data_IF_760545748652
#
_entry.id   IF_760545748652
#
_cell.length_a   1.000
_cell.length_b   1.000
_cell.length_c   1.000
_cell.angle_alpha   90.00
_cell.angle_beta   90.00
_cell.angle_gamma   90.00
#
_symmetry.space_group_name_H-M   'P 1'
#
loop_
_entity.id
_entity.type
_entity.pdbx_description
1 polymer ?
#
# COMPACT_ATOMS: atom_id res chain seq x y z
N UNK A 1 9.86 33.13 -3.69
CA UNK A 1 9.64 32.36 -2.18
C UNK A 1 10.91 32.86 -1.32
N UNK A 2 10.19 32.85 0.01
CA UNK A 2 11.33 33.35 1.09
C UNK A 2 12.65 31.74 1.05
N UNK A 3 13.62 32.43 1.43
CA UNK A 3 14.78 32.00 2.14
C UNK A 3 14.67 30.22 2.33
N UNK A 4 14.16 30.67 3.78
CA UNK A 4 13.36 29.62 4.89
C UNK A 4 12.56 28.66 4.18
N UNK A 5 11.32 29.31 3.36
CA UNK A 5 10.68 28.37 2.59
C UNK A 5 11.12 27.30 1.60
N UNK A 6 12.52 27.93 0.90
CA UNK A 6 12.94 27.01 0.17
C UNK A 6 13.73 26.08 0.53
N UNK A 7 14.60 26.42 1.73
CA UNK A 7 15.28 25.51 2.33
C UNK A 7 14.30 24.30 3.53
N UNK A 8 13.18 24.51 3.59
CA UNK A 8 12.48 23.47 4.19
C UNK A 8 11.92 22.66 3.18
N UNK A 9 11.63 23.22 1.72
CA UNK A 9 11.26 22.25 0.40
C UNK A 9 12.56 20.89 0.14
N UNK A 10 13.63 22.18 -0.05
CA UNK A 10 14.47 21.19 -0.66
C UNK A 10 15.39 19.82 0.88
N UNK A 11 15.04 20.52 2.02
CA UNK A 11 15.10 19.20 2.39
C UNK A 11 14.05 18.18 2.57
N UNK A 12 12.64 18.37 2.93
CA UNK A 12 11.47 17.51 2.34
C UNK A 12 12.07 16.97 0.95
N UNK A 13 12.39 17.41 -0.38
CA UNK A 13 12.81 16.45 -1.50
C UNK A 13 14.13 15.46 -0.96
N UNK A 14 15.03 16.11 -0.02
CA UNK A 14 16.16 15.32 0.14
C UNK A 14 15.84 14.15 1.05
N UNK A 15 14.48 14.32 1.79
CA UNK A 15 14.15 12.78 2.41
C UNK A 15 13.88 11.57 1.70
N UNK A 16 14.36 10.46 2.18
CA UNK A 16 13.76 9.49 1.51
C UNK A 16 12.13 8.79 1.24
N UNK A 17 11.14 10.14 2.49
CA UNK A 17 9.87 10.08 2.60
C UNK A 17 9.18 10.79 1.41
N UNK A 18 8.35 9.59 0.78
CA UNK A 18 6.69 9.68 -0.10
C UNK A 18 5.88 10.35 0.20
N UNK A 19 4.79 11.54 -0.08
CA UNK A 19 3.75 11.74 0.03
C UNK A 19 2.60 11.95 -0.85
N UNK A 20 1.87 11.16 -0.31
CA UNK A 20 0.34 11.87 -1.10
C UNK A 20 -0.45 13.13 -0.48
N UNK A 21 -0.91 14.02 -0.97
CA UNK A 21 -1.28 15.69 -0.83
C UNK A 21 -2.72 15.59 -0.99
N UNK A 22 -3.82 15.65 0.09
CA UNK A 22 -5.41 15.97 -0.34
C UNK A 22 -5.12 17.26 0.57
N UNK A 23 -5.50 18.20 -0.31
CA UNK A 23 -5.78 19.60 0.04
C UNK A 23 -7.08 20.43 -0.22
N UNK A 24 -7.92 20.72 0.81
CA UNK A 24 -8.91 21.53 -0.08
C UNK A 24 -8.64 23.02 0.96
N UNK A 25 -9.02 23.94 0.63
CA UNK A 25 -9.12 25.70 0.60
C UNK A 25 -7.89 25.89 0.72
N UNK A 26 -7.34 27.02 1.42
CA UNK A 26 -6.32 27.85 1.31
C UNK A 26 -4.89 27.82 1.20
N UNK A 27 -4.58 26.87 1.10
CA UNK A 27 -2.69 26.51 1.23
C UNK A 27 -2.82 25.90 -0.03
N UNK A 28 -3.15 25.88 -1.20
CA UNK A 28 -2.87 25.59 -2.84
C UNK A 28 -1.56 26.83 -2.73
N UNK A 29 -1.50 27.77 -2.43
CA UNK A 29 0.06 28.01 -2.75
C UNK A 29 1.03 27.49 -2.22
N UNK A 30 0.91 27.05 -1.50
CA UNK A 30 2.10 26.01 -0.92
C UNK A 30 2.67 24.81 -1.55
N UNK A 31 1.31 24.04 -2.60
CA UNK A 31 1.74 23.22 -3.69
C UNK A 31 2.59 23.77 -5.02
N UNK A 32 2.61 25.25 -5.06
CA UNK A 32 3.01 25.22 -6.33
C UNK A 32 4.75 25.85 -5.68
N UNK A 33 5.09 25.99 -4.01
CA UNK A 33 6.49 25.79 -3.42
C UNK A 33 6.83 24.46 -3.88
N UNK A 34 6.15 23.46 -3.06
CA UNK A 34 7.06 22.27 -2.84
C UNK A 34 6.98 20.96 -4.63
N UNK A 35 6.17 22.27 -5.61
CA UNK A 35 6.26 21.42 -6.61
C UNK A 35 7.11 22.18 -7.53
N UNK A 36 7.90 23.17 -7.15
CA UNK A 36 8.80 24.32 -8.16
C UNK A 36 10.10 23.98 -7.79
N UNK A 37 10.48 23.46 -7.05
CA UNK A 37 11.93 23.06 -6.57
C UNK A 37 12.27 21.30 -6.35
N UNK A 38 13.48 21.08 -7.01
CA UNK A 38 14.16 20.59 -7.56
C UNK A 38 14.30 18.88 -7.28
N UNK A 39 13.73 17.72 -7.25
CA UNK A 39 13.35 16.75 -6.61
C UNK A 39 12.12 16.50 -5.90
N UNK A 40 10.82 16.96 -6.56
CA UNK A 40 9.75 16.95 -5.87
C UNK A 40 9.01 15.62 -6.24
N UNK A 41 9.53 15.39 -8.09
CA UNK A 41 8.75 14.05 -8.22
C UNK A 41 9.50 12.49 -7.25
N UNK A 42 10.63 12.80 -6.17
CA UNK A 42 11.34 11.80 -5.52
C UNK A 42 10.00 11.85 -4.42
N UNK A 43 9.62 12.75 -3.70
CA UNK A 43 9.28 12.77 -2.52
C UNK A 43 7.69 12.99 -2.71
N UNK A 44 7.23 13.56 -3.92
CA UNK A 44 5.49 13.90 -4.13
C UNK A 44 5.21 13.08 -5.34
N UNK A 45 4.08 12.03 -4.29
CA UNK A 45 3.29 10.91 -5.17
C UNK A 45 2.11 11.57 -5.77
N UNK A 46 1.44 12.11 -5.15
CA UNK A 46 0.47 12.77 -5.83
C UNK A 46 -0.28 14.07 -5.07
N UNK A 47 -0.71 15.00 -5.54
CA UNK A 47 -1.86 16.31 -4.94
C UNK A 47 -2.97 16.00 -5.64
N UNK A 48 -4.13 16.12 -4.59
CA UNK A 48 -5.43 16.43 -5.54
C UNK A 48 -6.13 17.46 -4.58
N UNK A 49 -6.60 18.25 -5.20
CA UNK A 49 -7.46 19.51 -4.39
C UNK A 49 -9.26 19.19 -5.03
N UNK A 50 -9.60 18.45 -3.44
CA UNK A 50 -10.96 18.31 -3.72
C UNK A 50 -11.79 19.04 -3.56
N UNK A 51 -11.99 20.23 -4.29
CA UNK A 51 -12.86 21.66 -4.19
C UNK A 51 -14.03 21.36 -3.64
N UNK A 52 -14.89 20.70 -5.00
CA UNK A 52 -16.34 20.98 -4.54
C UNK A 52 -16.75 19.61 -3.26
N UNK A 53 -18.30 19.55 -2.74
CA UNK A 53 -18.42 18.84 -1.99
C UNK A 53 -18.93 17.65 -2.65
N UNK A 54 -19.29 17.07 -3.34
CA UNK A 54 -19.07 16.10 -4.44
C UNK A 54 -17.93 14.96 -4.35
N UNK A 55 -16.68 16.09 -4.92
CA UNK A 55 -15.43 16.13 -5.09
C UNK A 55 -14.81 15.87 -4.12
N UNK A 56 -14.66 15.73 -2.98
CA UNK A 56 -14.51 15.65 -0.85
C UNK A 56 -15.13 14.23 -1.02
N UNK A 57 -16.59 14.34 -1.35
CA UNK A 57 -17.12 12.71 -0.94
C UNK A 57 -17.08 11.71 -1.28
N UNK A 58 -16.40 11.89 -2.78
CA UNK A 58 -16.28 10.89 -3.71
C UNK A 58 -14.80 10.33 -3.38
N UNK A 59 -13.28 11.59 -2.82
CA UNK A 59 -12.32 11.25 -2.48
C UNK A 59 -12.36 10.46 -1.19
N UNK A 60 -13.23 10.73 -0.50
CA UNK A 60 -13.02 10.09 1.21
C UNK A 60 -14.37 8.67 0.79
N UNK A 61 -15.10 8.47 -0.01
CA UNK A 61 -15.99 7.77 0.29
C UNK A 61 -17.35 8.09 1.24
N UNK A 62 -17.48 9.34 1.82
CA UNK A 62 -18.30 9.20 2.66
C UNK A 62 -18.81 10.97 2.79
N UNK A 63 -19.68 11.66 3.35
CA UNK A 63 -19.92 12.88 2.89
C UNK A 63 -19.41 13.28 4.30
N UNK A 64 -18.53 14.22 4.88
CA UNK A 64 -18.49 14.74 5.89
C UNK A 64 -19.21 15.45 6.41
N UNK A 65 -19.38 15.68 7.98
CA UNK A 65 -20.37 16.59 8.52
C UNK A 65 -19.89 17.54 8.73
N UNK A 66 -18.63 17.84 8.25
CA UNK A 66 -17.51 19.57 8.43
C UNK A 66 -16.68 19.11 7.40
N UNK A 67 -16.46 20.21 6.33
CA UNK A 67 -15.41 19.87 5.28
C UNK A 67 -14.59 20.93 5.72
N UNK A 68 -14.55 21.95 6.73
CA UNK A 68 -13.35 22.41 7.60
C UNK A 68 -13.46 21.82 9.32
N UNK A 69 -13.02 20.99 9.60
CA UNK A 69 -13.01 20.72 10.83
C UNK A 69 -11.46 19.30 10.70
N UNK A 70 -10.91 19.11 12.14
CA UNK A 70 -9.86 18.36 12.87
C UNK A 70 -10.59 16.79 11.53
N UNK A 71 -11.26 16.46 11.69
CA UNK A 71 -11.45 14.87 11.47
C UNK A 71 -11.29 15.08 10.18
N UNK A 72 -11.85 15.71 8.89
CA UNK A 72 -11.83 15.54 7.69
C UNK A 72 -10.48 16.24 7.16
N UNK A 73 -9.01 16.62 8.02
CA UNK A 73 -8.24 16.50 7.65
C UNK A 73 -7.34 15.21 8.39
N UNK A 74 -8.04 14.73 9.18
CA UNK A 74 -7.90 13.17 9.56
C UNK A 74 -8.49 12.26 8.29
N UNK A 75 -9.09 12.05 7.91
CA UNK A 75 -10.11 11.17 7.20
C UNK A 75 -9.16 11.44 5.95
N UNK A 76 -8.98 12.47 5.32
CA UNK A 76 -8.04 13.04 4.01
C UNK A 76 -6.41 12.57 4.68
N UNK A 77 -6.04 12.61 5.57
CA UNK A 77 -4.93 11.90 5.64
C UNK A 77 -4.61 10.48 5.80
N UNK A 78 -5.70 9.70 6.14
CA UNK A 78 -5.54 8.28 5.65
C UNK A 78 -5.76 7.87 4.46
N UNK A 79 -7.15 8.97 4.20
CA UNK A 79 -7.01 7.91 2.73
C UNK A 79 -5.60 8.77 1.36
N UNK A 80 -5.32 9.85 1.86
CA UNK A 80 -3.62 9.84 1.27
C UNK A 80 -2.48 8.75 1.48
N UNK A 81 -2.51 8.25 2.37
CA UNK A 81 -2.44 7.41 2.81
C UNK A 81 -2.07 6.08 2.29
N UNK A 82 -3.32 5.83 2.37
CA UNK A 82 -3.48 4.07 1.51
C UNK A 82 -3.37 4.99 -0.04
N UNK A 83 -3.60 6.00 -0.43
CA UNK A 83 -3.04 6.05 -1.48
C UNK A 83 -1.50 6.16 -2.03
N UNK A 84 -0.27 6.65 -0.94
CA UNK A 84 0.63 6.82 -0.47
C UNK A 84 1.40 5.04 -1.09
N UNK A 85 0.43 4.16 -0.26
CA UNK A 85 0.99 3.17 0.09
C UNK A 85 0.79 1.99 -1.14
N UNK A 86 -0.24 2.11 -2.04
CA UNK A 86 -0.51 2.04 -3.49
C UNK A 86 0.55 2.38 -4.27
N UNK A 87 1.00 3.51 -4.53
CA UNK A 87 1.60 3.96 -4.84
C UNK A 87 3.33 4.46 -5.20
N UNK A 88 3.68 3.74 -3.67
CA UNK A 88 5.07 4.04 -3.21
C UNK A 88 5.63 2.26 -3.97
N UNK A 89 7.00 2.78 -3.97
CA UNK A 89 8.10 1.78 -4.35
C UNK A 89 8.21 0.91 -3.04
N UNK A 90 8.57 -0.36 -3.17
CA UNK A 90 9.18 -1.16 -1.82
C UNK A 90 9.68 -0.76 -0.78
N UNK A 91 10.01 -0.41 0.10
CA UNK A 91 11.05 -0.12 1.15
C UNK A 91 11.08 1.55 1.49
N UNK A 92 10.20 2.29 1.07
CA UNK A 92 10.29 4.09 0.83
C UNK A 92 9.14 3.84 1.80
N UNK A 93 9.13 4.86 2.99
CA UNK A 93 8.84 5.39 3.88
C UNK A 93 7.56 6.21 3.12
N UNK A 94 6.13 6.13 3.49
CA UNK A 94 5.22 6.58 2.89
C UNK A 94 4.35 7.56 4.06
N UNK A 95 3.93 8.78 3.57
CA UNK A 95 3.38 9.42 4.32
C UNK A 95 2.08 9.94 3.55
N UNK A 96 0.58 10.15 4.06
CA UNK A 96 -0.46 10.76 4.27
C UNK A 96 -0.65 12.35 4.45
N UNK A 97 -0.98 13.02 3.77
CA UNK A 97 -1.21 14.28 3.88
C UNK A 97 -2.57 15.11 3.76
N UNK A 98 -3.38 15.76 4.71
CA UNK A 98 -4.60 16.23 4.79
C UNK A 98 -4.68 17.50 5.27
N UNK A 99 -5.32 18.66 4.28
CA UNK A 99 -4.91 19.69 4.66
C UNK A 99 -7.08 20.08 4.23
N UNK A 100 -6.62 20.48 5.61
CA UNK A 100 -8.94 21.97 5.33
C UNK A 100 -8.35 23.25 5.88
N UNK A 101 -8.98 23.89 5.30
CA UNK A 101 -8.84 25.57 5.77
C UNK A 101 -10.13 26.44 4.88
N UNK A 102 -10.34 27.14 5.77
CA UNK A 102 -11.34 28.02 5.36
C UNK A 102 -11.02 29.12 5.13
N UNK A 103 -11.26 29.65 3.56
CA UNK A 103 -10.73 30.92 2.59
C UNK A 103 -11.81 31.98 3.45
N UNK A 104 -11.32 33.28 3.26
CA UNK A 104 -12.05 34.16 3.30
C UNK A 104 -13.09 34.15 2.36
N UNK A 105 -14.97 34.62 2.95
CA UNK A 105 -16.14 34.40 1.66
C UNK A 105 -16.66 35.08 1.76
N UNK A 106 -17.23 35.51 0.92
CA UNK A 106 -18.11 37.11 0.02
C UNK A 106 -19.08 36.97 1.18
N UNK A 107 -19.56 36.22 1.87
CA UNK A 107 -20.51 36.42 3.30
C UNK A 107 -20.27 36.10 4.56
N UNK A 108 -20.41 36.91 5.65
CA UNK A 108 -19.52 36.81 7.23
C UNK A 108 -19.65 35.49 7.33
N UNK A 109 -18.36 34.82 7.79
CA UNK A 109 -18.52 33.96 8.77
C UNK A 109 -18.95 33.83 9.88
N UNK A 110 -19.36 32.73 10.55
CA UNK A 110 -19.46 32.62 12.00
C UNK A 110 -18.45 31.68 12.41
N UNK A 111 -17.53 32.43 13.20
CA UNK A 111 -16.53 32.11 14.02
C UNK A 111 -15.17 32.10 13.03
N UNK A 112 -13.97 31.78 14.39
CA UNK A 112 -12.40 32.38 13.36
C UNK A 112 -11.79 31.43 11.93
N UNK A 113 -11.18 31.42 11.68
CA UNK A 113 -10.35 31.15 10.58
C UNK A 113 -9.34 29.78 10.76
N UNK A 114 -10.20 28.73 10.83
CA UNK A 114 -9.59 27.35 11.36
C UNK A 114 -9.30 27.03 9.60
N UNK A 115 -7.93 26.82 9.88
CA UNK A 115 -6.99 25.63 8.76
C UNK A 115 -6.56 24.19 9.99
N UNK A 116 -6.70 22.94 9.31
CA UNK A 116 -6.38 21.77 10.08
C UNK A 116 -5.52 21.06 9.04
N UNK A 117 -4.45 20.53 9.23
CA UNK A 117 -3.05 19.93 8.23
C UNK A 117 -3.02 18.27 9.40
N UNK A 118 -2.93 17.70 8.88
CA UNK A 118 -3.01 16.06 9.49
C UNK A 118 -1.94 15.52 8.86
N UNK A 119 -0.87 15.11 9.23
CA UNK A 119 -0.17 13.72 8.32
C UNK A 119 0.04 12.15 8.85
N UNK A 120 -0.73 11.50 8.04
CA UNK A 120 -0.39 10.11 8.36
C UNK A 120 0.42 9.59 8.40
N UNK A 121 1.35 8.40 9.07
CA UNK A 121 2.24 7.78 8.63
C UNK A 121 1.70 6.02 9.30
N UNK A 122 2.56 4.44 8.97
CA UNK A 122 2.03 3.59 9.75
C UNK A 122 1.84 3.85 11.14
N UNK A 123 2.56 4.63 12.06
CA UNK A 123 2.63 4.58 13.45
C UNK A 123 2.24 5.59 14.31
N UNK A 124 1.73 6.74 12.94
CA UNK A 124 1.44 7.99 13.68
C UNK A 124 0.37 8.97 13.10
N UNK A 125 -0.46 9.13 13.97
CA UNK A 125 -1.25 10.20 12.79
C UNK A 125 -0.93 11.74 14.11
N UNK A 126 -0.57 12.66 13.20
CA UNK A 126 -0.05 14.06 13.82
C UNK A 126 -0.71 15.14 13.29
N UNK A 127 -2.20 15.48 14.23
CA UNK A 127 -2.89 16.95 13.55
C UNK A 127 -2.24 18.28 14.54
N UNK A 128 -2.38 19.33 13.51
CA UNK A 128 -1.84 20.73 13.93
C UNK A 128 -2.16 21.68 13.38
N UNK A 129 -2.18 22.89 13.62
CA UNK A 129 -2.59 24.21 13.15
C UNK A 129 -1.62 25.18 12.74
N UNK A 130 -0.29 24.12 12.43
CA UNK A 130 0.73 24.77 11.25
C UNK A 130 0.86 25.01 10.13
N UNK A 131 1.70 25.32 8.96
CA UNK A 131 1.15 25.69 7.48
C UNK A 131 1.83 24.14 7.12
N UNK A 132 1.72 23.74 5.80
CA UNK A 132 1.26 22.75 5.25
C UNK A 132 2.93 21.93 5.22
N UNK A 133 4.04 23.08 4.80
CA UNK A 133 5.15 22.94 4.59
C UNK A 133 5.84 22.41 5.92
N UNK A 134 5.22 22.82 7.01
CA UNK A 134 6.09 22.67 8.10
C UNK A 134 5.98 21.13 8.75
N UNK A 135 4.35 21.15 8.56
CA UNK A 135 3.89 19.58 8.76
C UNK A 135 4.65 18.79 8.25
N UNK A 136 4.63 18.85 7.05
CA UNK A 136 4.93 17.73 6.24
C UNK A 136 7.02 17.59 5.96
N UNK A 137 7.51 18.62 6.77
CA UNK A 137 8.96 18.67 7.26
C UNK A 137 9.02 18.00 8.89
N UNK A 138 8.00 18.11 9.75
CA UNK A 138 7.59 17.63 10.64
C UNK A 138 7.79 16.37 10.71
N UNK A 139 6.62 15.69 9.86
CA UNK A 139 6.51 14.01 9.32
C UNK A 139 8.10 13.49 8.73
N UNK A 140 9.07 14.46 8.28
CA UNK A 140 9.59 13.84 7.14
C UNK A 140 10.81 13.60 8.62
N UNK A 141 10.81 13.93 9.59
CA UNK A 141 12.13 14.56 10.68
C UNK A 141 13.37 15.34 10.35
N UNK A 142 12.47 15.96 9.68
CA UNK A 142 13.65 17.42 8.86
C UNK A 142 13.70 18.84 9.46
N UNK A 143 12.62 18.95 10.55
CA UNK A 143 12.38 20.52 11.29
C UNK A 143 13.46 20.66 11.63
N UNK A 144 14.44 19.89 12.18
CA UNK A 144 15.23 20.36 13.70
C UNK A 144 16.43 20.52 12.31
N UNK A 145 16.92 21.04 11.37
CA UNK A 145 17.85 21.32 10.01
C UNK A 145 17.26 22.76 10.00
N UNK A 146 16.43 23.48 10.46
CA UNK A 146 15.72 24.98 10.47
C UNK A 146 15.65 25.83 11.39
N UNK A 147 17.02 26.60 11.69
CA UNK A 147 16.68 27.44 12.70
C UNK A 147 15.99 28.28 12.02
N UNK A 148 14.34 29.13 12.52
CA UNK A 148 13.70 29.82 12.17
C UNK A 148 13.78 30.54 13.26
N UNK A 149 13.98 31.88 12.94
CA UNK A 149 13.46 33.23 13.90
C UNK A 149 12.08 33.65 13.70
N UNK A 150 11.05 33.00 13.56
CA UNK A 150 9.94 32.79 13.15
C UNK A 150 9.06 32.71 14.88
N UNK A 151 8.98 33.83 15.73
CA UNK A 151 7.53 34.20 16.82
C UNK A 151 6.91 33.19 16.44
N UNK A 152 6.66 32.12 17.34
CA UNK A 152 5.92 30.99 17.40
C UNK A 152 4.73 31.82 17.88
N UNK A 153 3.17 31.53 16.92
CA UNK A 153 2.38 32.02 17.64
C UNK A 153 2.00 30.73 18.79
N UNK A 154 1.09 31.55 19.65
CA UNK A 154 0.80 30.72 20.93
C UNK A 154 0.38 28.99 20.82
N UNK A 155 1.32 28.53 21.17
CA UNK A 155 1.00 26.86 20.99
C UNK A 155 -0.04 26.46 19.82
N UNK A 156 0.44 25.57 18.98
CA UNK A 156 -0.10 25.13 18.29
C UNK A 156 -0.90 23.88 19.22
N UNK A 157 -2.05 23.81 19.00
CA UNK A 157 -2.88 22.50 19.72
C UNK A 157 -2.59 21.26 18.44
N UNK A 158 -1.10 20.75 18.79
CA UNK A 158 -1.03 19.56 18.27
C UNK A 158 -1.64 18.57 18.64
N UNK A 159 -2.31 17.62 18.34
CA UNK A 159 -2.57 15.96 18.78
C UNK A 159 -1.72 15.34 18.05
N UNK A 160 -1.49 14.48 18.78
CA UNK A 160 -0.53 13.01 18.29
C UNK A 160 -0.88 12.31 18.93
N UNK A 161 -1.84 10.94 18.09
CA UNK A 161 -2.07 9.82 18.44
C UNK A 161 -0.72 8.88 17.64
N UNK A 162 -0.34 7.80 19.26
CA UNK A 162 0.76 6.98 18.44
C UNK A 162 0.20 5.62 18.46
N UNK A 163 0.52 4.79 17.17
CA UNK A 163 -0.13 3.25 17.01
C UNK A 163 0.67 2.50 17.66
N UNK A 164 0.90 1.69 18.35
CA UNK A 164 1.89 0.07 18.19
C UNK A 164 1.69 -0.49 17.44
N UNK A 165 2.26 -1.87 17.19
CA UNK A 165 2.06 -2.76 16.06
C UNK A 165 0.71 -3.75 16.11
N UNK A 166 0.10 -3.74 16.82
CA UNK A 166 -1.08 -4.18 17.37
C UNK A 166 -2.63 -3.42 16.71
N UNK A 167 -2.43 -2.34 17.37
CA UNK A 167 -2.97 -1.36 16.52
C UNK A 167 -3.59 -1.47 15.17
N UNK A 168 -1.68 -1.35 14.75
CA UNK A 168 -1.39 -0.91 13.04
C UNK A 168 -1.70 -1.98 12.47
N UNK A 169 -1.83 -3.54 12.98
CA UNK A 169 -2.52 -4.47 12.25
C UNK A 169 -4.24 -4.71 12.19
N UNK A 170 -4.77 -4.17 13.60
CA UNK A 170 -5.91 -3.99 13.58
C UNK A 170 -6.94 -3.40 12.87
N UNK A 171 -6.22 -1.93 12.28
CA UNK A 171 -6.40 -1.31 11.77
C UNK A 171 -6.59 -1.98 10.04
N UNK A 172 -5.29 -2.66 9.84
CA UNK A 172 -5.14 -3.54 8.51
C UNK A 172 -6.65 -4.57 8.50
N UNK A 173 -7.35 -5.00 9.56
CA UNK A 173 -7.85 -5.99 9.69
C UNK A 173 -9.25 -5.22 9.46
N UNK A 174 -9.73 -4.27 10.08
CA UNK A 174 -10.72 -3.55 9.99
C UNK A 174 -10.69 -2.24 8.62
N UNK A 175 -9.89 -2.63 7.61
CA UNK A 175 -10.73 -2.14 6.56
C UNK A 175 -9.70 -0.73 6.50
N UNK A 176 -9.20 -0.35 7.62
CA UNK A 176 -9.11 1.21 7.75
C UNK A 176 -7.50 1.24 6.94
N UNK A 177 -6.50 0.89 6.92
CA UNK A 177 -5.52 1.06 6.12
C UNK A 177 -5.14 -0.28 5.50
N UNK A 178 -4.91 -0.04 3.96
CA UNK A 178 -5.20 -1.37 2.89
C UNK A 178 -3.95 -2.08 3.46
N UNK A 179 -3.08 -2.06 3.73
CA UNK A 179 -1.67 -3.10 4.19
C UNK A 179 -0.69 -2.32 4.81
N UNK A 180 -0.10 -3.17 5.82
CA UNK A 180 1.61 -3.06 6.78
C UNK A 180 2.43 -3.99 5.77
N UNK A 181 3.56 -3.25 5.60
CA UNK A 181 4.45 -3.77 4.66
C UNK A 181 5.58 -4.05 6.11
N UNK A 182 6.18 -5.52 6.01
CA UNK A 182 7.56 -5.41 6.77
C UNK A 182 8.63 -6.13 6.10
N UNK A 183 9.93 -4.53 6.61
CA UNK A 183 11.34 -4.88 5.67
C UNK A 183 11.90 -5.68 7.02
N UNK A 184 12.13 -6.65 6.48
CA UNK A 184 13.54 -7.50 6.99
C UNK A 184 14.83 -7.90 6.20
N UNK A 185 14.86 -7.66 4.74
CA UNK A 185 15.47 -7.52 3.95
C UNK A 185 16.29 -6.50 4.29
N UNK A 186 17.83 -6.44 4.16
CA UNK A 186 18.40 -5.86 3.26
C UNK A 186 18.23 -4.40 2.25
N UNK A 187 18.06 -2.81 2.80
CA UNK A 187 17.70 -1.86 1.48
C UNK A 187 18.59 -2.20 0.29
N UNK A 188 17.28 -2.58 -0.50
CA UNK A 188 18.46 -2.67 -2.45
C UNK A 188 18.09 -1.09 -2.55
N UNK A 189 19.73 -0.95 -3.03
CA UNK A 189 19.83 0.42 -4.23
C UNK A 189 19.36 0.26 -5.53
N UNK A 190 18.57 -1.04 -5.73
CA UNK A 190 17.66 -1.32 -6.96
C UNK A 190 16.61 -0.43 -6.45
N UNK A 191 16.23 0.62 -7.76
CA UNK A 191 14.80 0.63 -8.05
C UNK A 191 13.94 -0.11 -8.77
N UNK A 192 12.76 -0.29 -8.15
CA UNK A 192 11.74 -1.42 -9.16
C UNK A 192 10.66 -0.83 -9.01
N UNK A 193 10.44 -0.80 -10.20
CA UNK A 193 9.43 -0.64 -10.97
C UNK A 193 8.08 -1.26 -10.70
N UNK A 194 8.13 -2.33 -10.45
CA UNK A 194 7.15 -3.12 -9.69
C UNK A 194 7.18 -4.17 -8.46
N UNK A 195 6.25 -5.14 -7.86
CA UNK A 195 6.02 -6.27 -6.94
C UNK A 195 6.35 -7.17 -7.48
N UNK A 196 6.86 -8.51 -7.22
CA UNK A 196 7.06 -9.44 -7.12
C UNK A 196 6.59 -10.13 -5.98
N UNK A 197 5.00 -10.64 -6.10
CA UNK A 197 4.25 -11.17 -4.92
C UNK A 197 4.35 -12.46 -4.94
N UNK A 198 4.91 -13.38 -4.12
CA UNK A 198 4.30 -14.94 -3.58
C UNK A 198 2.84 -14.63 -2.53
N UNK A 199 1.87 -14.20 -3.06
CA UNK A 199 0.98 -14.66 -2.02
C UNK A 199 0.39 -16.18 -1.31
N UNK A 200 0.07 -16.09 -0.10
CA UNK A 200 -0.29 -17.49 1.01
C UNK A 200 -0.68 -17.70 2.07
N UNK A 201 -0.76 -18.69 2.47
CA UNK A 201 -1.13 -18.55 3.85
C UNK A 201 0.43 -18.79 4.77
N UNK A 202 1.53 -19.01 4.54
CA UNK A 202 2.67 -19.70 4.73
C UNK A 202 2.80 -20.02 6.10
N UNK A 203 1.82 -21.25 6.57
CA UNK A 203 1.60 -21.90 7.74
C UNK A 203 1.62 -24.02 7.49
N UNK A 204 3.50 -23.61 7.78
CA UNK A 204 3.94 -22.60 7.71
C UNK A 204 5.06 -22.25 6.62
N UNK A 205 5.94 -21.73 6.96
CA UNK A 205 6.86 -21.39 5.68
C UNK A 205 7.73 -22.44 5.58
N UNK A 206 8.20 -22.81 4.35
CA UNK A 206 9.44 -23.56 4.06
C UNK A 206 10.26 -23.26 2.66
N UNK A 207 10.69 -24.00 2.30
CA UNK A 207 12.04 -24.22 1.47
C UNK A 207 11.36 -24.07 -0.25
N UNK A 208 10.21 -24.82 -0.28
CA UNK A 208 9.29 -24.61 -1.56
C UNK A 208 9.02 -22.92 -2.03
N UNK A 209 8.29 -22.46 -0.48
CA UNK A 209 7.70 -21.20 -0.93
C UNK A 209 9.39 -19.87 -1.08
N UNK A 210 10.01 -20.61 -0.52
CA UNK A 210 11.90 -19.27 -0.56
C UNK A 210 11.94 -19.59 -2.34
N UNK A 211 12.30 -20.91 -2.53
CA UNK A 211 12.50 -21.29 -3.93
C UNK A 211 11.88 -20.84 -4.94
N UNK A 212 10.55 -20.81 -4.89
CA UNK A 212 9.51 -20.29 -5.78
C UNK A 212 9.58 -19.14 -5.56
N UNK A 213 9.57 -18.15 -5.14
CA UNK A 213 10.22 -16.30 -4.99
C UNK A 213 11.33 -16.48 -5.91
N UNK A 214 12.47 -17.46 -5.43
CA UNK A 214 13.52 -16.95 -6.02
C UNK A 214 13.63 -17.30 -7.53
N UNK A 215 13.02 -18.20 -7.74
CA UNK A 215 13.23 -18.93 -9.05
C UNK A 215 12.45 -17.26 -10.30
N UNK A 216 10.92 -17.53 -9.28
CA UNK A 216 10.09 -16.54 -10.17
C UNK A 216 11.03 -14.74 -9.98
N UNK A 217 11.74 -14.39 -9.39
CA UNK A 217 12.89 -13.47 -8.92
C UNK A 217 13.81 -13.28 -10.26
N UNK A 218 13.97 -14.62 -10.62
CA UNK A 218 15.46 -14.91 -11.81
C UNK A 218 14.90 -14.77 -12.85
N UNK A 219 13.30 -14.67 -13.24
CA UNK A 219 12.82 -14.56 -14.86
C UNK A 219 12.37 -12.79 -14.78
N UNK A 220 12.32 -12.14 -13.81
CA UNK A 220 11.98 -11.13 -13.77
C UNK A 220 13.15 -9.66 -13.26
N UNK A 221 13.82 -8.79 -13.92
CA UNK A 221 15.45 -8.34 -13.49
C UNK A 221 14.56 -6.71 -12.62
N UNK A 222 13.26 -6.52 -13.38
CA UNK A 222 12.37 -5.50 -12.50
C UNK A 222 11.62 -5.41 -11.55
N UNK A 223 11.32 -6.69 -10.69
CA UNK A 223 10.52 -7.13 -9.59
C UNK A 223 11.00 -7.30 -8.34
N UNK A 224 10.66 -6.75 -7.41
CA UNK A 224 11.00 -6.19 -6.17
C UNK A 224 10.49 -7.26 -5.16
N UNK A 225 10.95 -8.75 -4.90
CA UNK A 225 10.31 -9.76 -4.55
C UNK A 225 9.78 -9.42 -2.55
N UNK A 226 8.65 -10.00 -2.78
CA UNK A 226 8.00 -9.74 -1.70
C UNK A 226 6.94 -11.16 -1.39
N UNK A 227 6.70 -11.59 0.10
CA UNK A 227 5.57 -12.46 0.31
C UNK A 227 4.26 -11.60 0.71
N UNK A 228 3.23 -12.28 0.62
CA UNK A 228 2.16 -11.76 0.80
C UNK A 228 1.11 -12.18 1.60
N UNK A 229 0.75 -11.87 2.85
CA UNK A 229 -0.78 -12.92 3.74
C UNK A 229 -1.55 -11.89 3.89
N UNK A 230 -3.01 -12.45 3.54
CA UNK A 230 -3.72 -11.73 3.71
C UNK A 230 -4.47 -11.65 4.87
N UNK A 231 -4.66 -10.25 5.50
CA UNK A 231 -5.37 -10.84 7.05
C UNK A 231 -6.76 -11.04 7.04
N UNK A 232 -7.67 -10.92 5.78
CA UNK A 232 -9.02 -11.18 5.77
C UNK A 232 -8.54 -12.13 4.88
N UNK A 233 -9.61 -13.44 4.59
CA UNK A 233 -10.09 -14.56 3.78
C UNK A 233 -11.45 -14.68 3.10
N UNK A 234 -11.15 -14.94 2.29
CA UNK A 234 -12.72 -14.82 1.82
C UNK A 234 -13.66 -16.25 2.08
N UNK A 235 -13.46 -17.23 2.38
CA UNK A 235 -14.07 -18.32 3.03
C UNK A 235 -13.62 -18.61 4.30
N UNK A 236 -12.93 -17.38 4.99
CA UNK A 236 -12.45 -18.06 6.69
C UNK A 236 -12.63 -16.79 7.72
N UNK A 237 -12.84 -16.94 9.00
CA UNK A 237 -12.49 -15.37 9.20
C UNK A 237 -11.40 -14.29 9.05
N UNK A 238 -11.09 -13.64 9.34
CA UNK A 238 -9.73 -12.40 9.93
C UNK A 238 -8.66 -13.55 10.26
N UNK A 239 -7.43 -13.24 9.86
CA UNK A 239 -6.66 -13.96 11.18
C UNK A 239 -6.38 -13.21 12.36
N UNK A 240 -6.43 -13.26 13.51
CA UNK A 240 -6.32 -12.77 14.77
C UNK A 240 -4.63 -12.00 14.53
N UNK A 241 -4.52 -10.70 15.12
CA UNK A 241 -3.21 -10.65 15.14
C UNK A 241 -2.00 -10.87 15.87
N UNK A 242 -2.13 -12.25 16.87
CA UNK A 242 -1.50 -13.20 17.38
C UNK A 242 -1.02 -14.05 16.26
N UNK A 243 -2.19 -14.40 15.14
CA UNK A 243 -1.36 -15.62 14.32
C UNK A 243 -0.62 -14.90 13.31
N UNK A 244 -1.04 -13.31 12.81
CA UNK A 244 -0.22 -12.31 11.98
C UNK A 244 1.49 -12.62 12.43
N UNK A 245 1.38 -12.21 13.86
CA UNK A 245 2.65 -11.98 14.11
C UNK A 245 3.47 -13.03 14.50
N UNK A 246 2.80 -14.45 14.63
CA UNK A 246 3.58 -15.67 14.61
C UNK A 246 3.92 -15.90 13.11
N UNK A 247 2.73 -15.89 12.20
CA UNK A 247 3.69 -15.83 11.13
C UNK A 247 4.60 -14.83 10.19
N UNK A 248 4.45 -13.89 10.79
CA UNK A 248 5.59 -12.65 10.46
C UNK A 248 7.47 -12.89 10.53
N UNK A 249 6.96 -13.67 12.37
CA UNK A 249 8.47 -14.14 12.65
C UNK A 249 8.99 -14.66 11.99
N UNK A 250 8.27 -15.81 10.90
CA UNK A 250 9.23 -16.69 10.10
C UNK A 250 10.26 -16.19 8.85
N UNK A 251 9.09 -15.28 8.79
CA UNK A 251 9.80 -13.92 7.45
C UNK A 251 10.94 -13.61 8.19
N UNK A 252 10.64 -12.37 9.27
CA UNK A 252 12.17 -12.30 9.83
C UNK A 252 12.93 -13.02 9.43
N UNK A 253 13.13 -14.30 10.55
CA UNK A 253 14.26 -15.36 10.58
C UNK A 253 14.54 -15.67 9.39
N UNK A 254 14.00 -15.60 8.02
CA UNK A 254 14.00 -16.05 6.83
C UNK A 254 14.73 -14.27 6.05
N UNK A 255 14.34 -13.74 7.17
CA UNK A 255 15.43 -12.49 6.11
C UNK A 255 14.62 -11.94 4.74
N UNK A 256 13.03 -12.05 5.10
CA UNK A 256 12.36 -11.67 3.65
C UNK A 256 11.36 -10.76 4.37
N UNK A 257 11.12 -9.80 3.31
CA UNK A 257 9.93 -8.98 2.96
C UNK A 257 8.48 -9.65 3.51
N UNK A 258 7.57 -8.97 4.11
CA UNK A 258 6.25 -10.12 3.98
C UNK A 258 4.99 -8.27 4.34
N UNK A 259 4.71 -8.25 3.13
CA UNK A 259 2.81 -7.87 3.19
C UNK A 259 2.05 -8.38 3.85
N UNK A 260 1.24 -7.79 4.70
CA UNK A 260 -0.21 -8.30 5.18
C UNK A 260 -1.18 -7.22 4.59
N UNK A 261 -1.58 -7.70 4.24
CA UNK A 261 -3.01 -7.00 3.18
C UNK A 261 -4.46 -7.80 3.92
N UNK A 262 -5.15 -6.55 3.34
CA UNK A 262 -6.78 -6.74 3.44
C UNK A 262 -7.55 -7.39 2.60
N UNK A 263 -6.76 -7.84 1.57
CA UNK A 263 -7.62 -8.08 -0.29
C UNK A 263 -7.31 -9.74 -0.37
N UNK A 264 -8.42 -10.37 -0.22
CA UNK A 264 -8.49 -12.17 -0.47
C UNK A 264 -8.54 -12.09 -1.86
N UNK A 265 -8.78 -11.75 -2.74
CA UNK A 265 -9.19 -11.41 -3.78
C UNK A 265 -7.74 -10.83 -4.78
N UNK A 266 -7.33 -11.67 -5.61
CA UNK A 266 -6.04 -11.51 -6.92
C UNK A 266 -6.65 -9.88 -7.35
N UNK A 267 -8.01 -9.89 -8.22
CA UNK A 267 -8.49 -8.77 -8.92
C UNK A 267 -8.04 -7.39 -7.81
N UNK A 268 -8.64 -7.57 -6.59
CA UNK A 268 -8.31 -6.75 -5.29
C UNK A 268 -7.11 -6.28 -4.89
N UNK A 269 -6.14 -7.66 -5.37
CA UNK A 269 -4.66 -7.12 -4.96
C UNK A 269 -4.13 -6.61 -5.99
N UNK A 270 -4.24 -6.46 -7.38
CA UNK A 270 -3.98 -6.02 -8.45
C UNK A 270 -4.42 -4.19 -8.76
N UNK A 271 -5.73 -4.25 -7.89
CA UNK A 271 -5.86 -2.70 -7.40
C UNK A 271 -4.83 -2.07 -6.60
N UNK A 272 -4.55 -3.38 -5.56
CA UNK A 272 -3.54 -2.61 -4.77
C UNK A 272 -2.32 -2.54 -4.89
N UNK A 273 -1.75 -3.06 -6.24
CA UNK A 273 -0.36 -3.35 -6.59
C UNK A 273 -0.49 -3.38 -7.94
N UNK A 274 -0.42 -2.51 -8.19
CA UNK A 274 -0.68 -2.21 -10.46
C UNK A 274 0.56 -2.69 -10.68
N UNK A 275 0.62 -2.79 -11.66
CA UNK A 275 2.19 -3.40 -12.80
C UNK A 275 2.51 -4.55 -11.80
N UNK A 276 2.10 -5.42 -10.75
CA UNK A 276 2.88 -6.10 -9.86
C UNK A 276 2.53 -7.89 -10.68
N UNK A 277 3.64 -8.67 -9.94
CA UNK A 277 3.20 -9.80 -10.95
C UNK A 277 2.79 -10.48 -9.31
N UNK A 278 1.67 -11.48 -9.71
CA UNK A 278 1.50 -12.53 -8.97
C UNK A 278 2.49 -14.16 -9.19
N UNK A 279 3.06 -14.51 -8.11
CA UNK A 279 3.59 -15.86 -8.21
C UNK A 279 2.25 -17.28 -7.61
N UNK A 280 2.02 -18.05 -8.36
CA UNK A 280 0.66 -18.76 -8.17
C UNK A 280 1.33 -20.29 -8.26
N UNK A 281 0.73 -21.18 -7.81
CA UNK A 281 0.98 -22.51 -8.02
C UNK A 281 -0.15 -23.00 -9.19
N UNK A 282 -0.38 -23.86 -10.11
CA UNK A 282 -1.27 -24.25 -11.14
C UNK A 282 -2.68 -24.69 -10.70
N UNK A 283 -2.80 -24.85 -9.09
CA UNK A 283 -3.92 -25.19 -8.01
C UNK A 283 -4.97 -24.11 -8.26
N UNK A 284 -4.39 -22.82 -8.10
CA UNK A 284 -4.62 -21.50 -8.05
C UNK A 284 -4.83 -20.65 -9.26
N UNK A 285 -3.99 -20.86 -10.17
CA UNK A 285 -4.49 -20.56 -11.42
C UNK A 285 -5.63 -20.99 -12.08
N UNK A 286 -6.07 -22.16 -12.25
CA UNK A 286 -6.87 -23.37 -12.14
C UNK A 286 -8.04 -22.56 -11.65
N UNK A 287 -8.09 -22.28 -10.25
CA UNK A 287 -9.11 -21.75 -9.64
C UNK A 287 -9.44 -20.32 -10.22
N UNK A 288 -8.54 -19.65 -10.56
CA UNK A 288 -8.53 -18.04 -10.83
C UNK A 288 -9.74 -17.58 -12.26
N UNK A 289 -9.35 -18.67 -13.05
CA UNK A 289 -10.19 -18.95 -14.25
C UNK A 289 -11.28 -19.88 -14.33
N UNK A 290 -11.85 -20.18 -13.10
CA UNK A 290 -13.00 -20.71 -13.03
C UNK A 290 -14.31 -20.47 -12.41
N UNK A 291 -15.27 -20.26 -13.23
CA UNK A 291 -16.35 -19.52 -13.74
C UNK A 291 -17.44 -19.80 -11.88
N UNK A 292 -16.86 -20.61 -11.09
CA UNK A 292 -17.24 -21.21 -9.94
C UNK A 292 -17.26 -19.92 -8.81
N UNK A 293 -16.45 -19.70 -9.21
CA UNK A 293 -15.86 -17.86 -8.00
C UNK A 293 -16.45 -16.98 -8.47
N UNK A 294 -16.93 -16.71 -9.82
CA UNK A 294 -17.81 -15.47 -10.23
C UNK A 294 -19.15 -15.31 -10.71
N UNK A 295 -19.85 -16.61 -9.61
CA UNK A 295 -21.39 -16.50 -9.95
C UNK A 295 -21.85 -17.65 -10.35
N UNK A 296 -20.60 -18.44 -11.09
CA UNK A 296 -21.00 -19.22 -12.46
C UNK A 296 -21.09 -18.76 -13.49
N UNK A 297 -20.91 -17.68 -13.91
CA UNK A 297 -20.72 -16.17 -14.79
C UNK A 297 -19.15 -16.45 -15.38
N UNK A 298 -19.19 -17.03 -16.84
CA UNK A 298 -17.66 -16.87 -17.44
C UNK A 298 -17.45 -15.57 -17.98
N UNK A 299 -18.77 -14.46 -18.62
CA UNK A 299 -18.27 -13.71 -18.99
C UNK A 299 -18.19 -12.06 -17.91
N UNK A 300 -18.32 -12.60 -16.74
CA UNK A 300 -17.88 -12.14 -15.49
C UNK A 300 -16.79 -11.75 -15.15
N UNK A 301 -16.47 -13.48 -15.30
CA UNK A 301 -14.72 -13.77 -14.92
C UNK A 301 -14.41 -13.05 -15.86
N UNK A 302 -14.26 -13.07 -17.03
CA UNK A 302 -13.38 -12.92 -18.09
C UNK A 302 -13.61 -11.54 -18.25
N UNK A 303 -14.53 -10.55 -17.54
CA UNK A 303 -14.51 -9.13 -17.23
C UNK A 303 -13.60 -8.67 -16.26
N UNK A 304 -13.22 -9.09 -15.32
CA UNK A 304 -12.78 -8.98 -14.05
C UNK A 304 -11.44 -9.35 -14.57
N UNK A 305 -10.88 -10.44 -14.89
CA UNK A 305 -9.77 -10.67 -15.15
C UNK A 305 -9.04 -9.96 -16.43
N UNK A 306 -9.93 -9.63 -16.98
CA UNK A 306 -9.48 -8.56 -18.37
C UNK A 306 -9.40 -6.45 -17.49
N UNK A 307 -10.35 -6.46 -16.40
CA UNK A 307 -9.65 -5.46 -15.72
C UNK A 307 -8.57 -5.67 -14.98
N UNK A 308 -8.15 -6.73 -14.51
CA UNK A 308 -6.70 -6.82 -13.72
C UNK A 308 -5.55 -6.81 -14.76
N UNK A 309 -5.87 -7.25 -15.87
CA UNK A 309 -4.90 -7.46 -17.31
C UNK A 309 -4.61 -5.66 -17.91
N UNK A 310 -5.75 -4.80 -17.62
CA UNK A 310 -5.38 -3.74 -18.30
C UNK A 310 -4.39 -2.67 -16.47
N UNK A 311 -4.34 -3.60 -15.65
CA UNK A 311 -3.08 -2.89 -14.96
C UNK A 311 -2.15 -3.14 -14.88
N UNK A 312 -1.95 -3.72 -15.98
CA UNK A 312 -0.36 -4.65 -16.00
C UNK A 312 0.15 -5.80 -15.27
N UNK A 313 -0.98 -6.45 -14.41
CA UNK A 313 -0.61 -7.07 -13.39
C UNK A 313 -0.60 -8.65 -14.40
N UNK A 314 0.25 -9.55 -14.22
CA UNK A 314 0.81 -10.61 -14.38
C UNK A 314 0.77 -11.94 -13.38
N UNK A 315 0.44 -13.23 -14.07
CA UNK A 315 1.06 -14.61 -12.94
C UNK A 315 1.57 -15.32 -13.29
N UNK A 316 3.06 -15.38 -12.46
CA UNK A 316 3.94 -16.40 -12.93
C UNK A 316 3.15 -17.78 -12.21
N UNK A 317 3.17 -18.73 -12.74
CA UNK A 317 2.81 -19.95 -12.54
C UNK A 317 3.40 -21.13 -12.41
N UNK A 318 4.30 -21.69 -10.94
CA UNK A 318 4.59 -22.75 -10.67
C UNK A 318 3.81 -23.90 -10.87
N UNK A 319 4.48 -25.40 -11.14
CA UNK A 319 3.73 -26.45 -11.06
C UNK A 319 3.53 -26.76 -9.91
N UNK A 320 2.68 -27.21 -9.49
CA UNK A 320 1.41 -28.26 -8.68
C UNK A 320 1.80 -29.94 -8.78
N UNK A 321 2.15 -30.48 -8.10
CA UNK A 321 1.24 -31.80 -7.60
C UNK A 321 -0.28 -31.67 -6.83
N UNK A 322 -1.12 -32.08 -8.03
CA UNK A 322 -3.09 -32.22 -7.67
C UNK A 322 -3.14 -33.31 -7.77
N UNK A 323 -4.10 -34.23 -6.45
CA UNK A 323 -4.41 -35.39 -6.79
C UNK A 323 -3.44 -36.83 -7.47
N UNK A 324 -1.89 -36.30 -6.99
CA UNK A 324 -0.99 -37.39 -7.35
C UNK A 324 -0.79 -37.58 -8.71
N UNK A 325 -1.03 -35.93 -9.63
CA UNK A 325 -0.79 -35.54 -10.76
C UNK A 325 -0.01 -33.89 -10.84
N UNK A 326 1.12 -34.20 -11.41
CA UNK A 326 2.26 -32.92 -11.31
C UNK A 326 1.33 -31.80 -12.49
N UNK A 327 0.45 -30.95 -12.22
CA UNK A 327 0.09 -30.07 -13.33
C UNK A 327 0.73 -28.91 -13.70
N UNK A 328 1.02 -28.19 -14.66
CA UNK A 328 1.46 -27.12 -15.51
C UNK A 328 0.49 -26.34 -16.21
N UNK A 329 1.11 -25.13 -16.45
CA UNK A 329 0.09 -23.93 -16.66
C UNK A 329 -0.41 -24.63 -18.33
N UNK A 330 0.33 -25.15 -19.12
CA UNK A 330 0.12 -25.74 -20.16
C UNK A 330 -1.10 -26.27 -20.57
N UNK A 331 -1.22 -27.54 -19.15
CA UNK A 331 -2.60 -28.15 -19.05
C UNK A 331 -3.75 -27.45 -18.73
N UNK A 332 -3.50 -26.24 -18.19
CA UNK A 332 -4.78 -25.16 -17.90
C UNK A 332 -5.44 -24.67 -18.99
N UNK A 333 -7.02 -24.72 -18.97
CA UNK A 333 -7.82 -24.18 -19.72
C UNK A 333 -7.84 -22.78 -19.79
N UNK A 334 -6.99 -21.90 -19.87
CA UNK A 334 -6.47 -20.58 -19.78
C UNK A 334 -7.60 -19.97 -21.09
N UNK A 335 -8.87 -19.02 -21.13
CA UNK A 335 -9.06 -17.97 -21.91
C UNK A 335 -7.96 -17.39 -23.01
N UNK A 336 -8.56 -17.48 -23.96
CA UNK A 336 -7.16 -17.02 -25.30
C UNK A 336 -6.95 -15.33 -25.04
N UNK A 337 -7.96 -14.69 -24.15
CA UNK A 337 -7.94 -12.78 -24.30
C UNK A 337 -7.02 -12.97 -22.76
N UNK A 338 -6.91 -13.57 -22.05
CA UNK A 338 -6.34 -14.05 -21.03
C UNK A 338 -4.92 -14.52 -21.27
N UNK A 339 -4.32 -15.32 -22.23
CA UNK A 339 -3.30 -16.19 -21.86
C UNK A 339 -1.80 -15.42 -21.82
N UNK A 340 -1.48 -14.17 -22.43
CA UNK A 340 -0.16 -13.47 -22.40
C UNK A 340 -0.16 -12.98 -20.80
N UNK A 341 -1.37 -12.88 -20.02
CA UNK A 341 -1.21 -12.75 -18.82
C UNK A 341 -0.65 -13.65 -17.53
N UNK A 342 -0.37 -15.12 -17.76
CA UNK A 342 -0.23 -16.27 -17.48
C UNK A 342 1.21 -16.33 -18.17
N UNK A 343 1.78 -16.62 -17.24
CA UNK A 343 3.50 -17.37 -17.61
C UNK A 343 4.24 -17.95 -16.79
N UNK A 344 4.23 -19.27 -17.40
CA UNK A 344 4.91 -20.89 -16.92
C UNK A 344 6.03 -20.50 -16.28
N UNK A 345 6.03 -20.81 -15.09
CA UNK A 345 7.78 -21.16 -14.24
C UNK A 345 7.89 -22.69 -14.96
N UNK A 346 9.07 -22.92 -15.83
CA UNK A 346 9.76 -24.19 -16.40
C UNK A 346 9.91 -25.19 -15.09
N UNK A 347 9.17 -26.50 -15.26
CA UNK A 347 9.73 -27.36 -14.23
C UNK A 347 11.19 -27.68 -13.86
N UNK A 348 12.08 -27.25 -15.18
CA UNK A 348 13.37 -27.42 -15.20
C UNK A 348 14.08 -26.41 -13.84
N UNK A 349 13.44 -25.46 -13.73
CA UNK A 349 13.79 -24.29 -12.87
C UNK A 349 13.13 -24.55 -11.63
N UNK A 350 11.67 -25.32 -11.17
CA UNK A 350 11.28 -25.56 -10.15
C UNK A 350 10.46 -26.43 -10.24
N UNK A 351 10.90 -27.71 -9.25
CA UNK A 351 9.94 -28.75 -8.72
C UNK A 351 10.51 -29.24 -7.28
N UNK A 352 9.25 -28.61 -6.28
CA UNK A 352 9.38 -28.80 -4.62
C UNK A 352 8.15 -29.42 -4.12
N UNK A 353 8.18 -30.48 -3.98
CA UNK A 353 6.68 -31.47 -3.65
C UNK A 353 6.65 -31.09 -2.18
N UNK A 354 6.38 -30.29 -1.99
CA UNK A 354 6.48 -30.18 -0.46
C UNK A 354 5.28 -28.90 -0.01
N UNK A 355 4.43 -29.41 0.84
CA UNK A 355 3.43 -29.10 1.17
C UNK A 355 3.31 -28.38 2.56
N UNK A 356 2.96 -27.28 3.18
CA UNK A 356 2.57 -26.86 4.53
C UNK A 356 1.74 -27.81 5.24
N UNK A 357 0.59 -28.44 4.36
CA UNK A 357 -0.21 -28.87 5.18
C UNK A 357 0.34 -30.43 5.19
N UNK A 358 1.05 -30.81 4.89
CA UNK A 358 1.69 -32.42 4.98
C UNK A 358 2.91 -32.20 6.07
N UNK A 359 3.55 -30.81 6.34
CA UNK A 359 4.68 -30.69 7.08
C UNK A 359 3.93 -30.02 8.67
N UNK A 360 2.38 -29.63 8.41
CA UNK A 360 1.80 -30.13 9.40
C UNK A 360 1.28 -31.33 10.27
N UNK A 361 0.91 -32.26 9.69
CA UNK A 361 0.65 -33.86 10.12
C UNK A 361 2.24 -34.42 10.57
N UNK A 362 3.39 -33.82 9.65
CA UNK A 362 4.82 -34.46 10.36
C UNK A 362 4.88 -33.95 11.60
N UNK A 363 4.36 -32.51 12.24
CA UNK A 363 4.86 -31.96 13.29
C UNK A 363 3.65 -31.98 14.36
N UNK A 364 2.35 -32.46 14.01
CA UNK A 364 1.31 -32.90 14.80
C UNK A 364 0.94 -31.57 15.32
N UNK A 365 0.66 -31.08 14.61
CA UNK A 365 -0.43 -29.50 14.07
C UNK A 365 -1.64 -29.50 13.48
#
# INVERSE_FOLDING_TARGET
MEAWVRAVVEAIHSSRAQAVIYLAGGASQALGWLLSVPGASGSVLEVVVPYSRASMAQLLGKLPLQFTSKQAAEDMALAAFNRALKLSGPGLQVMGVGFTGSLASSRPKHGDHRFYVSTRTQNCLRTSHVTLSKAIADACRVSATIQSDVQEPEIPKESVEQFDEDQELQQVIDGQVCMKVYHFADPTEKNFDRKLILPGSFNPLHDGHLRLLEVASSMCDDGFPCFEISAINADKPPLSIAEIKHRVEQFRKAGKNVIISNQPYFYKKAELFPGSAFIIGADTAARLVNPKYYGGDYNRMLEILLECKSTGTTFLVGGREIEGVFKVLEELNIPTELKDMFISIPEEKFRIDISSTELRKKQGL
#
